data_IF_927439811607
#
_entry.id   IF_927439811607
#
_cell.length_a   1.000
_cell.length_b   1.000
_cell.length_c   1.000
_cell.angle_alpha   90.00
_cell.angle_beta   90.00
_cell.angle_gamma   90.00
#
_symmetry.space_group_name_H-M   'P 1'
#
loop_
_entity.id
_entity.type
_entity.pdbx_description
1 polymer ?
#
# COMPACT_ATOMS: atom_id res chain seq x y z
N UNK A 1 28.05 -11.16 -80.98
CA UNK A 1 28.23 -10.53 -79.94
C UNK A 1 27.92 -10.02 -79.37
N UNK A 2 27.43 -11.10 -77.91
CA UNK A 2 25.79 -10.98 -76.90
C UNK A 2 26.62 -10.36 -75.33
N UNK A 3 26.61 -9.24 -74.51
CA UNK A 3 26.84 -9.02 -73.43
C UNK A 3 25.87 -9.41 -72.22
N UNK A 4 26.33 -9.99 -71.54
CA UNK A 4 25.50 -10.58 -70.52
C UNK A 4 26.07 -9.64 -69.44
N UNK A 5 24.53 -8.93 -68.81
CA UNK A 5 25.00 -8.16 -67.60
C UNK A 5 24.52 -8.81 -66.96
N UNK A 6 25.12 -8.73 -65.30
CA UNK A 6 24.79 -9.72 -64.13
C UNK A 6 23.93 -8.36 -63.74
N UNK A 7 23.03 -8.90 -62.66
CA UNK A 7 22.34 -8.28 -62.06
C UNK A 7 22.94 -9.04 -60.80
N UNK A 8 23.63 -8.24 -59.85
CA UNK A 8 23.86 -8.46 -58.75
C UNK A 8 22.11 -8.59 -57.47
N UNK A 9 21.90 -8.97 -57.72
CA UNK A 9 21.17 -8.84 -56.31
C UNK A 9 21.21 -8.99 -54.86
N UNK A 10 20.84 -7.59 -54.77
CA UNK A 10 21.54 -7.25 -53.36
C UNK A 10 20.29 -7.77 -51.95
N UNK A 11 20.81 -8.89 -51.35
CA UNK A 11 19.39 -9.51 -50.38
C UNK A 11 19.86 -8.19 -49.24
N UNK A 12 18.44 -7.62 -48.79
CA UNK A 12 18.70 -6.95 -47.60
C UNK A 12 17.96 -7.57 -46.85
N UNK A 13 19.44 -8.37 -45.45
CA UNK A 13 18.61 -9.05 -44.36
C UNK A 13 17.87 -7.79 -43.64
N UNK A 14 16.38 -8.41 -43.29
CA UNK A 14 15.99 -7.50 -41.85
C UNK A 14 16.82 -8.21 -40.94
N UNK A 15 17.50 -6.73 -39.95
CA UNK A 15 17.95 -6.76 -38.90
C UNK A 15 17.02 -7.18 -37.85
N UNK A 16 16.42 -8.37 -37.54
CA UNK A 16 15.37 -8.38 -36.21
C UNK A 16 15.91 -7.99 -34.96
N UNK A 17 15.44 -6.20 -34.69
CA UNK A 17 16.27 -5.81 -33.32
C UNK A 17 15.35 -6.38 -32.60
N UNK A 18 16.11 -7.30 -31.66
CA UNK A 18 15.00 -7.82 -30.46
C UNK A 18 15.36 -6.61 -29.18
N UNK A 19 13.70 -6.15 -29.33
CA UNK A 19 13.46 -5.36 -28.35
C UNK A 19 13.35 -5.97 -27.00
N UNK A 20 14.71 -6.53 -26.34
CA UNK A 20 14.46 -7.28 -25.10
C UNK A 20 13.84 -6.09 -24.54
N UNK A 21 12.45 -6.50 -24.14
CA UNK A 21 11.24 -5.56 -23.19
C UNK A 21 12.33 -5.67 -22.13
N UNK A 22 12.91 -4.14 -21.92
CA UNK A 22 12.76 -3.84 -20.09
C UNK A 22 11.65 -4.42 -19.01
N UNK A 23 11.58 -5.56 -19.02
CA UNK A 23 10.43 -5.76 -18.02
C UNK A 23 10.42 -4.79 -16.95
N UNK A 24 9.71 -3.86 -17.23
CA UNK A 24 9.80 -2.78 -15.94
C UNK A 24 9.60 -3.27 -14.46
N UNK A 25 9.90 -3.37 -13.20
CA UNK A 25 10.39 -3.67 -12.43
C UNK A 25 8.54 -3.15 -12.24
N UNK A 26 7.97 -4.19 -11.99
CA UNK A 26 6.43 -3.67 -11.32
C UNK A 26 6.77 -3.43 -10.13
N UNK A 27 6.15 -2.21 -9.48
CA UNK A 27 6.54 -2.03 -8.03
C UNK A 27 5.19 -2.63 -7.66
N UNK A 28 5.67 -3.91 -6.71
CA UNK A 28 4.31 -4.68 -6.03
C UNK A 28 4.53 -3.30 -5.24
N UNK A 29 2.85 -3.46 -5.18
CA UNK A 29 2.40 -2.99 -3.87
C UNK A 29 1.61 -3.75 -2.99
N UNK A 30 1.93 -4.09 -1.74
CA UNK A 30 1.12 -4.80 -0.82
C UNK A 30 -0.18 -4.13 -0.87
N UNK A 31 -1.05 -4.23 -0.41
CA UNK A 31 -2.24 -3.41 0.04
C UNK A 31 -3.32 -4.41 0.61
N UNK A 32 -3.84 -3.68 1.93
CA UNK A 32 -4.66 -4.26 2.74
C UNK A 32 -5.89 -3.16 2.56
N UNK A 33 -7.48 -3.60 3.31
CA UNK A 33 -7.99 -2.39 3.63
C UNK A 33 -9.52 -3.33 4.04
N UNK A 34 -9.45 -2.05 4.83
CA UNK A 34 -10.70 -2.69 5.78
C UNK A 34 -11.47 -1.79 7.11
N UNK A 35 -12.51 -2.22 7.61
CA UNK A 35 -13.07 -1.33 9.10
C UNK A 35 -12.91 -2.52 9.96
N UNK A 36 -11.40 -1.87 10.81
CA UNK A 36 -11.24 -2.41 11.96
C UNK A 36 -11.95 -2.16 12.85
N UNK A 37 -12.99 -1.48 13.15
CA UNK A 37 -13.99 -1.22 14.17
C UNK A 37 -15.80 -0.40 13.37
N UNK A 38 -16.45 -1.07 14.32
CA UNK A 38 -17.50 -0.66 13.69
C UNK A 38 -18.42 -1.23 14.75
N UNK A 39 -19.27 0.05 15.90
CA UNK A 39 -20.20 -0.04 16.74
C UNK A 39 -21.75 0.59 16.01
N UNK A 40 -21.65 0.37 14.63
CA UNK A 40 -23.28 1.35 14.17
C UNK A 40 -23.35 2.37 13.98
N UNK A 41 -22.53 3.47 14.68
CA UNK A 41 -22.62 4.90 15.07
C UNK A 41 -21.01 5.36 14.37
N UNK A 42 -20.12 4.59 14.92
CA UNK A 42 -19.16 4.78 14.71
C UNK A 42 -17.71 3.73 14.10
N UNK A 43 -17.60 4.05 12.87
CA UNK A 43 -16.70 2.91 12.82
C UNK A 43 -15.01 3.37 12.48
N UNK A 44 -14.04 2.83 11.87
CA UNK A 44 -12.76 3.10 11.61
C UNK A 44 -12.65 2.07 10.10
N UNK A 45 -12.07 2.93 9.38
CA UNK A 45 -11.52 2.17 8.67
C UNK A 45 -9.92 2.60 8.44
N UNK A 46 -9.22 1.39 8.10
CA UNK A 46 -7.55 1.46 7.84
C UNK A 46 -7.29 0.45 6.18
N UNK A 47 -6.68 1.12 5.81
CA UNK A 47 -5.76 0.93 4.60
C UNK A 47 -4.12 0.99 4.82
N UNK A 48 -3.85 -0.07 4.72
CA UNK A 48 -2.04 -0.13 4.99
C UNK A 48 -1.77 -0.56 3.30
N UNK A 49 -0.35 0.15 3.72
CA UNK A 49 0.16 -0.17 2.08
C UNK A 49 1.64 -0.36 2.09
N UNK A 50 2.11 -0.91 1.64
CA UNK A 50 4.11 -1.52 1.23
C UNK A 50 4.03 -1.17 0.04
N UNK A 51 5.22 -0.96 -0.45
CA UNK A 51 5.83 -0.44 -1.79
C UNK A 51 7.21 -0.85 -1.15
N UNK A 52 8.27 -0.88 -2.47
CA UNK A 52 9.66 -0.97 -2.19
C UNK A 52 10.38 0.90 -2.01
N UNK A 53 9.35 1.62 -1.95
CA UNK A 53 9.69 3.23 -2.05
C UNK A 53 8.79 3.86 -0.86
N UNK A 54 7.82 3.38 -0.23
CA UNK A 54 7.03 3.72 0.64
C UNK A 54 6.30 2.87 1.67
N UNK A 55 5.81 2.95 2.97
CA UNK A 55 5.04 2.64 3.62
C UNK A 55 4.03 3.75 4.40
N UNK A 56 2.90 2.85 4.13
CA UNK A 56 1.72 4.01 4.66
C UNK A 56 0.24 3.37 5.18
N UNK A 57 0.16 3.83 6.21
CA UNK A 57 -1.52 4.00 6.74
C UNK A 57 -2.31 5.21 6.33
N UNK A 58 -3.68 5.07 5.91
CA UNK A 58 -4.56 5.70 6.31
C UNK A 58 -5.56 5.48 7.10
N UNK A 59 -5.73 6.19 7.56
CA UNK A 59 -7.03 6.27 8.88
C UNK A 59 -8.61 7.24 8.83
N UNK A 60 -9.49 6.46 8.23
CA UNK A 60 -10.71 7.00 8.14
C UNK A 60 -11.34 6.85 9.19
N UNK A 61 -11.93 8.02 9.60
CA UNK A 61 -13.31 8.50 10.48
C UNK A 61 -14.81 8.28 10.17
N UNK A 62 -15.41 7.62 10.02
CA UNK A 62 -16.75 7.14 8.89
C UNK A 62 -17.86 7.07 9.96
N UNK A 63 -18.91 7.00 9.81
CA UNK A 63 -20.47 6.54 10.47
C UNK A 63 -21.00 5.93 9.19
N UNK A 64 -22.34 5.35 9.99
CA UNK A 64 -22.79 4.46 9.26
C UNK A 64 -24.44 5.61 9.06
N UNK A 65 -24.55 6.48 10.09
CA UNK A 65 -25.94 7.25 9.33
C UNK A 65 -25.23 8.78 9.03
N UNK A 66 -26.07 8.49 7.66
CA UNK A 66 -26.24 10.15 6.84
C UNK A 66 -26.71 11.30 8.47
N UNK A 67 -26.33 12.53 8.05
CA UNK A 67 -26.19 13.52 9.05
C UNK A 67 -27.67 14.08 9.35
N UNK A 68 -28.36 13.31 7.90
CA UNK A 68 -29.96 13.48 8.40
C UNK A 68 -31.13 12.15 8.19
N UNK A 69 -30.47 11.21 8.01
CA UNK A 69 -31.03 10.05 7.53
C UNK A 69 -30.97 8.53 8.71
N UNK A 70 -31.66 7.85 8.15
CA UNK A 70 -32.15 6.26 8.90
C UNK A 70 -30.54 5.48 8.73
N UNK A 71 -30.19 4.90 9.64
CA UNK A 71 -28.71 4.44 9.82
C UNK A 71 -29.13 3.10 8.35
N UNK A 72 -27.39 3.25 7.75
CA UNK A 72 -27.23 2.20 6.71
C UNK A 72 -26.39 1.55 7.21
N UNK A 73 -26.33 0.55 7.15
CA UNK A 73 -24.95 -0.68 7.44
C UNK A 73 -23.71 -0.43 6.66
N UNK A 74 -23.82 0.78 6.25
CA UNK A 74 -21.98 0.78 5.60
C UNK A 74 -21.69 1.81 6.06
N UNK A 75 -20.73 1.54 6.52
CA UNK A 75 -19.01 3.32 7.02
C UNK A 75 -19.37 3.84 5.99
N UNK A 76 -20.29 4.46 5.30
CA UNK A 76 -19.69 5.41 4.43
C UNK A 76 -19.48 6.62 4.45
N UNK A 77 -20.34 6.88 5.33
CA UNK A 77 -20.22 8.72 5.79
C UNK A 77 -19.08 9.06 6.10
N UNK A 78 -18.37 10.42 6.04
CA UNK A 78 -16.70 11.10 6.25
C UNK A 78 -17.62 11.67 7.80
N UNK A 79 -16.58 11.29 9.07
CA UNK A 79 -17.37 11.94 10.17
C UNK A 79 -15.94 12.23 10.33
N UNK A 80 -15.72 13.92 10.64
CA UNK A 80 -14.89 15.13 10.95
C UNK A 80 -14.22 14.69 12.78
N UNK A 81 -13.01 15.01 12.73
CA UNK A 81 -12.55 14.69 13.91
C UNK A 81 -11.49 15.75 14.56
N UNK A 82 -11.77 16.43 15.67
CA UNK A 82 -10.91 17.38 16.01
C UNK A 82 -9.43 17.05 15.50
N UNK A 83 -8.71 18.32 15.71
CA UNK A 83 -7.27 17.70 15.52
C UNK A 83 -6.69 16.63 16.78
N UNK A 84 -5.87 15.99 16.72
CA UNK A 84 -5.61 14.84 17.53
C UNK A 84 -6.35 13.52 17.84
N UNK A 85 -7.14 13.80 17.53
CA UNK A 85 -8.49 12.31 17.63
C UNK A 85 -8.20 11.45 16.40
N UNK A 86 -7.79 11.67 15.33
CA UNK A 86 -7.18 10.21 14.64
C UNK A 86 -5.44 10.35 14.91
N UNK A 87 -5.63 8.81 15.07
CA UNK A 87 -4.11 8.05 15.50
C UNK A 87 -4.24 7.09 14.44
N UNK A 88 -2.42 7.19 13.73
CA UNK A 88 -1.88 6.11 13.06
C UNK A 88 -0.63 5.99 13.44
N UNK A 89 -0.43 4.27 12.84
CA UNK A 89 0.76 3.75 12.93
C UNK A 89 1.32 3.05 12.13
N UNK A 90 2.96 2.58 11.94
CA UNK A 90 2.93 1.06 10.83
C UNK A 90 4.27 0.69 11.31
N UNK A 91 4.17 -0.98 11.37
CA UNK A 91 5.22 -1.52 11.25
C UNK A 91 5.45 -2.74 10.24
N UNK A 92 6.87 -2.14 10.00
CA UNK A 92 7.49 -3.56 8.37
C UNK A 92 8.30 -4.26 9.47
N UNK A 93 8.07 -5.52 8.97
CA UNK A 93 8.18 -6.85 9.38
C UNK A 93 8.82 -7.28 7.63
N UNK A 94 10.11 -7.86 7.98
CA UNK A 94 10.51 -8.71 7.42
C UNK A 94 11.35 -10.48 7.64
N UNK A 95 10.99 -11.35 6.72
CA UNK A 95 11.02 -12.38 7.36
C UNK A 95 12.54 -13.37 7.28
N UNK A 96 13.27 -13.00 8.42
CA UNK A 96 14.80 -13.21 8.84
C UNK A 96 14.92 -15.11 8.33
N UNK A 97 14.94 -14.81 7.20
CA UNK A 97 15.56 -16.64 7.06
C UNK A 97 16.74 -17.73 7.67
N UNK A 98 17.65 -16.99 8.45
CA UNK A 98 18.51 -17.61 9.49
C UNK A 98 18.28 -17.44 10.67
N UNK A 99 16.97 -17.27 11.01
CA UNK A 99 16.11 -17.56 12.20
C UNK A 99 15.01 -17.59 12.40
N UNK A 100 14.03 -18.01 10.91
CA UNK A 100 13.00 -18.27 10.56
C UNK A 100 11.67 -17.56 11.05
N UNK A 101 11.70 -16.39 11.37
CA UNK A 101 11.07 -15.26 12.35
C UNK A 101 10.75 -14.38 11.86
N UNK A 102 9.46 -13.26 11.72
CA UNK A 102 9.58 -12.35 11.34
C UNK A 102 10.25 -11.27 12.43
N UNK A 103 11.00 -10.49 11.36
CA UNK A 103 12.08 -9.57 12.62
C UNK A 103 11.46 -8.05 11.84
N UNK A 104 10.95 -7.16 13.00
CA UNK A 104 10.91 -5.62 12.67
C UNK A 104 11.98 -5.17 11.76
N UNK A 105 11.68 -4.61 10.52
CA UNK A 105 12.46 -3.85 9.64
C UNK A 105 12.27 -2.25 10.03
N UNK A 106 11.11 -1.93 10.07
CA UNK A 106 11.03 -0.57 10.46
C UNK A 106 9.69 0.00 11.09
N UNK A 107 9.72 1.03 12.05
CA UNK A 107 8.57 1.34 12.10
C UNK A 107 8.06 2.85 12.41
N UNK A 108 6.98 3.38 12.39
CA UNK A 108 6.89 4.55 12.70
C UNK A 108 6.06 4.69 13.72
N UNK A 109 6.26 6.07 14.79
CA UNK A 109 5.73 6.03 15.97
C UNK A 109 4.08 6.47 15.76
N UNK A 110 3.70 6.41 16.82
CA UNK A 110 1.90 7.21 16.97
C UNK A 110 2.35 8.20 15.73
N UNK A 111 1.37 8.94 15.06
CA UNK A 111 1.07 10.31 14.64
C UNK A 111 -0.62 10.28 14.95
N UNK A 112 -0.61 11.45 15.45
CA UNK A 112 -1.92 12.11 15.40
C UNK A 112 -2.38 13.23 14.40
N UNK A 113 -3.65 13.37 14.61
CA UNK A 113 -4.47 14.36 13.22
C UNK A 113 -5.32 14.50 13.68
N UNK A 114 -6.39 15.31 12.59
CA UNK A 114 -7.62 15.76 12.68
C UNK A 114 -8.42 15.67 11.25
N UNK A 115 -9.76 16.05 10.91
CA UNK A 115 -10.44 15.78 9.61
C UNK A 115 -11.33 14.05 10.14
N UNK A 116 -11.54 13.84 8.71
CA UNK A 116 -12.14 12.37 8.51
C UNK A 116 -10.87 11.62 7.69
N UNK A 117 -10.06 11.81 7.60
CA UNK A 117 -8.79 10.89 7.12
C UNK A 117 -7.69 11.99 7.34
N UNK A 118 -6.89 10.54 7.88
CA UNK A 118 -5.15 10.68 8.05
C UNK A 118 -4.57 10.19 7.30
N UNK A 119 -3.28 10.19 6.54
CA UNK A 119 -2.41 9.49 6.44
C UNK A 119 -1.22 9.18 7.27
N UNK A 120 -0.61 8.25 7.16
CA UNK A 120 0.92 8.10 8.14
C UNK A 120 1.89 7.69 7.68
N UNK A 121 2.99 8.53 7.23
CA UNK A 121 4.41 7.68 7.06
C UNK A 121 4.36 7.55 5.28
N UNK A 122 5.99 8.28 4.89
CA UNK A 122 6.00 7.57 3.70
C UNK A 122 7.45 7.37 4.21
N UNK A 123 7.51 6.06 4.61
CA UNK A 123 9.68 5.30 4.07
C UNK A 123 9.81 4.72 3.83
N UNK A 124 10.93 4.25 3.03
CA UNK A 124 11.41 3.12 2.42
C UNK A 124 11.33 2.17 3.70
N UNK A 125 11.40 0.54 2.88
CA UNK A 125 11.41 -0.50 3.64
C UNK A 125 12.73 -1.05 4.26
N UNK A 126 13.72 -0.50 3.82
CA UNK A 126 14.63 0.08 4.08
C UNK A 126 16.04 -1.27 4.73
N UNK A 127 15.12 -2.61 4.79
CA UNK A 127 16.17 -3.75 4.92
C UNK A 127 16.64 -4.47 3.69
N UNK A 128 16.52 -3.98 2.59
CA UNK A 128 17.08 -4.91 1.40
C UNK A 128 15.96 -5.62 0.72
N UNK A 129 15.87 -6.73 -0.15
CA UNK A 129 15.22 -7.56 -0.74
C UNK A 129 14.79 -8.85 0.28
N UNK A 130 14.03 -9.45 0.04
CA UNK A 130 13.07 -10.01 0.78
C UNK A 130 11.74 -10.56 1.19
N UNK A 131 11.14 -11.49 1.84
CA UNK A 131 9.71 -11.32 2.43
C UNK A 131 9.38 -10.23 3.20
N UNK A 132 8.31 -9.34 2.88
CA UNK A 132 7.76 -8.76 3.85
C UNK A 132 6.38 -8.66 3.94
N UNK A 133 6.09 -7.89 5.42
CA UNK A 133 4.29 -7.64 5.53
C UNK A 133 4.85 -6.35 6.41
N UNK A 134 3.48 -5.35 6.36
CA UNK A 134 3.24 -4.35 6.69
C UNK A 134 1.93 -4.25 7.82
N UNK A 135 1.98 -4.03 9.24
CA UNK A 135 0.87 -4.04 10.25
C UNK A 135 0.73 -2.31 10.19
N UNK A 136 -0.77 -2.16 9.85
CA UNK A 136 -1.07 -0.81 10.20
C UNK A 136 -2.30 -0.61 11.42
N UNK A 137 -1.87 0.31 12.17
CA UNK A 137 -3.02 0.75 12.93
C UNK A 137 -3.68 1.87 13.18
N UNK A 138 -5.10 2.30 12.68
CA UNK A 138 -5.73 3.27 12.83
C UNK A 138 -6.80 3.20 14.12
N UNK A 139 -7.10 4.01 14.41
CA UNK A 139 -7.61 4.55 15.84
C UNK A 139 -8.29 5.85 15.47
N UNK A 140 -9.40 6.23 16.10
CA UNK A 140 -10.03 7.04 16.55
C UNK A 140 -10.65 7.37 17.59
N UNK A 141 -10.28 8.89 18.56
CA UNK A 141 -10.94 9.18 19.56
C UNK A 141 -12.62 9.62 20.03
N UNK A 142 -13.06 8.87 20.47
CA UNK A 142 -14.92 9.04 20.38
C UNK A 142 -14.94 8.61 21.93
N UNK A 143 -14.95 9.17 23.18
CA UNK A 143 -14.36 9.31 24.57
C UNK A 143 -13.23 7.77 24.84
N UNK A 144 -12.84 7.13 24.04
CA UNK A 144 -11.58 6.40 24.35
C UNK A 144 -11.53 5.75 22.79
N UNK A 145 -9.98 5.66 22.86
CA UNK A 145 -9.04 5.25 21.50
C UNK A 145 -10.22 4.07 21.00
N UNK A 146 -10.53 4.20 19.78
CA UNK A 146 -11.16 2.75 19.07
C UNK A 146 -10.15 2.78 17.98
N UNK A 147 -10.66 1.58 17.28
CA UNK A 147 -10.09 0.90 15.73
C UNK A 147 -9.67 -0.69 16.29
N UNK A 148 -8.26 -0.51 15.27
CA UNK A 148 -7.59 -2.29 15.24
C UNK A 148 -6.20 -1.68 14.15
N UNK A 149 -5.71 -2.88 14.27
CA UNK A 149 -4.66 -3.33 13.45
C UNK A 149 -5.21 -4.28 12.26
N UNK A 150 -4.41 -3.70 10.87
CA UNK A 150 -4.09 -4.70 9.70
C UNK A 150 -3.30 -5.31 9.26
N UNK A 151 -3.11 -5.89 8.77
CA UNK A 151 -1.53 -6.34 8.19
C UNK A 151 -2.03 -6.39 6.59
N UNK A 152 -1.00 -6.23 5.97
CA UNK A 152 -0.66 -6.63 4.10
C UNK A 152 -0.65 -8.19 4.68
N UNK A 153 -1.27 -8.72 3.17
CA UNK A 153 -0.68 -10.07 3.03
C UNK A 153 0.54 -9.84 2.91
N UNK A 154 1.96 -10.78 2.72
CA UNK A 154 2.99 -11.11 2.81
C UNK A 154 3.62 -11.52 1.41
N UNK A 155 4.98 -10.95 0.67
CA UNK A 155 5.04 -11.07 -0.84
C UNK A 155 6.35 -10.04 -0.69
N UNK A 156 7.37 -10.76 -1.83
CA UNK A 156 9.28 -10.61 -1.92
C UNK A 156 8.94 -9.19 -2.46
N UNK A 157 9.85 -7.96 -1.55
CA UNK A 157 9.93 -7.02 -2.25
C UNK A 157 11.75 -6.75 -2.78
N UNK A 158 11.79 -6.09 -3.61
CA UNK A 158 12.85 -6.26 -4.23
C UNK A 158 13.71 -4.97 -3.44
N UNK A 159 15.15 -4.78 -3.36
CA UNK A 159 16.26 -3.45 -2.64
C UNK A 159 15.60 -2.79 -3.41
#
# INVERSE_FOLDING_TARGET
>A
MRKLSVRAALTLLPALVSLAGAGGAQAHTLINSGNVYDNGNQCVYNWTSQAHSYNAVIVRSLTNTPPYQFPVSNCTYRNSKPSGYLAGRWESWKWGQNVGAWLVCGTQGWNYGGGYEMEVGRSTTGCGAGYYLLFGGAFVYNGGWVGGWLNTDYDWLWS
#
